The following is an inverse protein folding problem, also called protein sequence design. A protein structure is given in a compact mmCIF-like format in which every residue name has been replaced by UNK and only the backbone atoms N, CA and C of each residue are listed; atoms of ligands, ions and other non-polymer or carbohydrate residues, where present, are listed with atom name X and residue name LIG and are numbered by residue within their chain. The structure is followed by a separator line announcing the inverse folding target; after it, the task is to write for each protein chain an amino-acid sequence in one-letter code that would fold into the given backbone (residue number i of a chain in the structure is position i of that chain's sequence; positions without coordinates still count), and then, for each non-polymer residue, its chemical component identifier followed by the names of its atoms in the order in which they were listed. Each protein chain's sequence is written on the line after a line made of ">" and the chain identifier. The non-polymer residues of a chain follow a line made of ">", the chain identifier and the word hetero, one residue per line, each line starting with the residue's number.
data_IF_536963804839
#
_entry.id   IF_536963804839
#
_cell.length_a   1.000
_cell.length_b   1.000
_cell.length_c   1.000
_cell.angle_alpha   90.00
_cell.angle_beta   90.00
_cell.angle_gamma   90.00
#
_symmetry.space_group_name_H-M   'P 1'
#
loop_
_entity.id
_entity.type
_entity.pdbx_description
1 polymer ?
#
# COMPACT_ATOMS: atom_id res chain seq x y z
N UNK A 1 0.99 16.33 -36.23
CA UNK A 1 0.65 16.49 -35.02
C UNK A 1 1.02 15.07 -34.09
N UNK A 2 1.76 15.59 -32.95
CA UNK A 2 1.52 14.48 -31.84
C UNK A 2 0.44 13.67 -31.95
N UNK A 3 0.51 11.88 -31.63
CA UNK A 3 -0.59 11.14 -31.25
C UNK A 3 -1.03 11.61 -29.31
N UNK A 4 -2.34 11.12 -29.19
CA UNK A 4 -2.50 10.73 -28.11
C UNK A 4 -2.13 10.18 -26.91
N UNK A 5 -1.22 8.92 -27.80
CA UNK A 5 -0.43 8.17 -26.89
C UNK A 5 0.68 8.76 -26.99
N UNK A 6 1.11 9.67 -27.85
CA UNK A 6 2.72 10.16 -27.39
C UNK A 6 2.74 11.27 -26.50
N UNK A 7 1.53 11.88 -26.37
CA UNK A 7 0.75 13.33 -25.38
C UNK A 7 1.27 12.93 -24.50
N UNK A 8 0.46 11.54 -23.91
CA UNK A 8 0.16 11.10 -22.76
C UNK A 8 1.67 10.32 -21.89
N UNK A 9 2.09 9.97 -22.84
CA UNK A 9 3.80 8.74 -22.75
C UNK A 9 4.60 9.87 -22.11
N UNK A 10 4.86 11.50 -22.82
CA UNK A 10 5.34 12.82 -22.24
C UNK A 10 5.15 13.18 -21.18
N UNK A 11 3.21 13.17 -20.55
CA UNK A 11 3.26 13.66 -19.31
C UNK A 11 3.45 12.69 -18.17
N UNK A 12 3.77 11.20 -18.52
CA UNK A 12 4.24 10.32 -17.96
C UNK A 12 5.60 10.42 -17.44
N UNK A 13 6.54 10.76 -18.42
CA UNK A 13 7.90 10.55 -18.42
C UNK A 13 8.26 11.99 -17.36
N UNK A 14 7.78 12.85 -17.58
CA UNK A 14 7.60 14.19 -17.51
C UNK A 14 7.78 13.95 -15.54
N UNK A 15 6.57 12.91 -15.27
CA UNK A 15 6.06 12.72 -13.64
C UNK A 15 7.32 11.73 -13.36
N UNK A 16 7.85 11.55 -14.10
CA UNK A 16 9.18 9.93 -13.53
C UNK A 16 10.25 10.80 -13.70
N UNK A 17 10.18 11.63 -14.12
CA UNK A 17 12.02 12.90 -14.28
C UNK A 17 11.83 13.92 -13.05
N UNK A 18 10.25 14.36 -12.74
CA UNK A 18 10.42 15.68 -11.71
C UNK A 18 10.32 14.44 -10.08
N UNK A 19 9.91 13.35 -10.22
CA UNK A 19 9.84 12.11 -8.99
C UNK A 19 11.50 11.77 -8.46
N UNK A 20 11.82 11.81 -9.91
CA UNK A 20 13.40 11.48 -9.68
C UNK A 20 14.12 12.19 -8.96
N UNK A 21 13.82 13.52 -9.35
CA UNK A 21 14.50 15.05 -8.80
C UNK A 21 14.13 15.21 -7.93
N UNK A 22 12.90 14.80 -7.42
CA UNK A 22 12.57 14.95 -6.26
C UNK A 22 13.37 14.44 -5.15
N UNK A 23 13.05 13.17 -5.37
CA UNK A 23 14.02 12.19 -4.83
C UNK A 23 15.54 12.46 -4.42
N UNK A 24 16.31 12.70 -5.60
CA UNK A 24 17.80 13.34 -5.77
C UNK A 24 17.69 14.46 -4.54
N UNK A 25 16.65 15.25 -4.76
CA UNK A 25 16.88 16.66 -3.56
C UNK A 25 16.47 16.38 -2.09
N UNK A 26 15.57 15.49 -2.01
CA UNK A 26 15.39 14.77 -0.64
C UNK A 26 16.10 13.73 -0.15
N UNK A 27 17.03 13.54 -0.83
CA UNK A 27 17.61 12.21 -0.20
C UNK A 27 19.24 12.87 0.18
N UNK A 28 19.94 13.42 1.37
CA UNK A 28 20.95 13.75 1.69
C UNK A 28 22.15 12.83 0.81
N UNK A 29 23.43 13.30 -0.16
CA UNK A 29 23.88 12.79 -0.88
C UNK A 29 24.81 11.38 -0.53
N UNK A 30 24.91 11.03 0.32
CA UNK A 30 25.73 9.85 1.31
C UNK A 30 25.10 8.66 1.36
N UNK A 31 23.36 9.02 1.23
CA UNK A 31 22.85 8.02 1.19
C UNK A 31 21.97 7.72 0.12
N UNK A 32 21.99 8.15 -1.17
CA UNK A 32 21.65 8.10 -2.23
C UNK A 32 22.35 6.91 -3.23
N UNK A 33 22.97 6.09 -2.57
CA UNK A 33 23.50 4.49 -2.93
C UNK A 33 22.52 3.87 -2.65
N UNK A 34 21.09 4.24 -1.82
CA UNK A 34 20.27 3.44 -1.40
C UNK A 34 18.87 3.56 -2.44
N UNK A 35 18.97 4.79 -3.04
CA UNK A 35 18.34 4.75 -3.82
C UNK A 35 18.04 3.90 -5.23
N UNK A 36 17.43 2.60 -5.28
CA UNK A 36 16.51 2.30 -6.39
C UNK A 36 15.12 2.71 -7.26
N UNK A 37 15.41 2.35 -8.53
CA UNK A 37 14.44 2.64 -9.51
C UNK A 37 13.64 1.49 -9.85
N UNK A 38 12.45 1.21 -9.07
CA UNK A 38 11.48 0.37 -9.62
C UNK A 38 10.71 0.73 -10.61
N UNK A 39 10.41 -0.40 -11.69
CA UNK A 39 9.95 -0.26 -12.68
C UNK A 39 8.51 -0.44 -12.23
N UNK A 40 7.57 0.32 -12.94
CA UNK A 40 6.06 0.57 -13.03
C UNK A 40 5.16 0.50 -14.27
N UNK A 41 4.44 -0.08 -14.48
CA UNK A 41 3.19 -0.07 -15.86
C UNK A 41 2.46 0.94 -15.39
N UNK A 42 2.52 2.18 -15.53
CA UNK A 42 1.04 3.01 -15.97
C UNK A 42 0.49 2.79 -17.09
N UNK A 43 -1.15 2.67 -16.64
CA UNK A 43 -2.09 2.56 -17.82
C UNK A 43 -2.19 4.42 -18.32
N UNK A 44 -1.88 4.05 -20.12
CA UNK A 44 -2.21 5.63 -20.49
C UNK A 44 -3.62 5.78 -21.01
N UNK A 45 -4.05 4.67 -21.54
CA UNK A 45 -5.15 4.70 -22.05
C UNK A 45 -6.53 3.58 -21.82
N UNK A 46 -7.30 3.55 -21.73
CA UNK A 46 -8.04 2.59 -21.75
C UNK A 46 -8.49 1.49 -23.06
N UNK A 47 -7.72 1.74 -24.31
CA UNK A 47 -7.93 1.00 -25.29
C UNK A 47 -6.50 0.35 -26.19
N UNK A 48 -6.48 -0.19 -26.96
CA UNK A 48 -5.17 -0.54 -27.78
C UNK A 48 -4.99 0.53 -28.78
N UNK A 49 -3.87 0.98 -28.93
CA UNK A 49 -3.29 1.73 -30.15
C UNK A 49 -4.08 1.24 -31.47
N UNK A 50 -4.81 2.51 -32.08
CA UNK A 50 -5.21 2.74 -33.20
C UNK A 50 -3.68 2.44 -34.52
N UNK A 51 -4.14 2.05 -35.88
CA UNK A 51 -3.17 1.78 -36.47
C UNK A 51 -1.92 2.97 -36.71
N UNK A 52 -2.73 4.29 -37.10
CA UNK A 52 -2.25 5.44 -37.27
C UNK A 52 -1.21 6.17 -36.04
N UNK A 53 -1.58 5.61 -34.93
CA UNK A 53 -0.81 5.44 -33.72
C UNK A 53 0.46 4.88 -33.90
N UNK A 54 1.25 3.94 -34.53
CA UNK A 54 2.51 3.31 -34.53
C UNK A 54 3.26 4.32 -35.36
N UNK A 55 4.41 3.66 -35.36
CA UNK A 55 4.87 3.24 -34.19
C UNK A 55 4.62 3.46 -32.91
N UNK A 56 4.69 2.94 -31.67
CA UNK A 56 4.71 3.60 -30.32
C UNK A 56 6.07 3.97 -29.50
N UNK A 57 5.55 5.30 -28.90
CA UNK A 57 6.99 5.22 -28.37
C UNK A 57 7.72 4.59 -27.54
N UNK A 58 9.30 4.76 -27.45
CA UNK A 58 9.41 3.87 -26.48
C UNK A 58 9.04 3.40 -25.01
N UNK A 59 9.08 2.12 -24.34
CA UNK A 59 8.24 1.65 -23.22
C UNK A 59 7.06 1.45 -23.33
N UNK A 60 5.99 2.03 -24.49
CA UNK A 60 4.53 2.02 -24.37
C UNK A 60 4.46 0.66 -25.29
N UNK A 61 3.31 -0.26 -24.53
CA UNK A 61 3.16 -1.57 -25.02
C UNK A 61 1.25 -1.24 -25.34
N UNK A 62 1.17 -1.98 -25.75
CA UNK A 62 -0.57 -2.80 -25.74
C UNK A 62 -0.43 -3.68 -25.20
N UNK A 63 -1.70 -4.11 -23.99
CA UNK A 63 -2.29 -5.35 -23.19
C UNK A 63 -3.13 -5.42 -22.92
N UNK A 64 -4.20 -6.20 -23.13
CA UNK A 64 -5.26 -6.65 -22.75
C UNK A 64 -6.71 -5.23 -23.06
N UNK A 65 -6.69 -5.07 -24.29
CA UNK A 65 -7.68 -3.72 -24.53
C UNK A 65 -7.02 -2.48 -23.94
N UNK A 66 -5.87 -2.09 -23.36
CA UNK A 66 -5.09 -0.62 -22.86
C UNK A 66 -3.99 -0.92 -23.40
N UNK A 67 -3.05 0.76 -22.74
CA UNK A 67 -2.08 0.65 -23.57
C UNK A 67 -1.72 1.49 -22.26
N UNK A 68 0.03 0.85 -22.23
CA UNK A 68 0.20 1.30 -21.00
C UNK A 68 1.67 1.80 -20.94
N UNK A 69 2.54 2.50 -20.57
CA UNK A 69 4.19 2.77 -20.26
C UNK A 69 4.98 2.22 -19.34
N UNK A 70 5.74 1.67 -19.72
CA UNK A 70 6.80 1.02 -18.57
C UNK A 70 7.70 2.57 -17.81
N UNK A 71 7.89 2.97 -16.64
CA UNK A 71 8.56 3.96 -16.25
C UNK A 71 9.19 3.57 -15.31
N UNK A 72 9.73 3.94 -14.38
CA UNK A 72 11.05 3.99 -13.03
C UNK A 72 10.50 4.82 -12.12
N UNK A 73 9.85 4.70 -10.80
CA UNK A 73 9.73 5.37 -9.43
C UNK A 73 11.12 4.80 -9.26
N UNK A 74 11.96 6.38 -8.44
CA UNK A 74 12.44 5.89 -7.37
C UNK A 74 12.28 5.56 -5.52
N UNK A 75 12.62 4.73 -5.03
CA UNK A 75 12.72 3.90 -3.87
C UNK A 75 13.65 4.33 -2.80
N UNK A 76 13.26 3.85 -1.46
CA UNK A 76 14.81 3.95 -0.85
C UNK A 76 14.33 2.94 -0.25
N UNK A 77 15.51 2.15 -0.18
CA UNK A 77 15.85 0.67 0.32
C UNK A 77 15.86 0.90 1.89
N UNK A 78 15.23 -0.40 2.62
CA UNK A 78 15.17 -0.06 4.03
C UNK A 78 16.53 -0.33 4.81
N UNK A 79 17.44 -1.18 4.26
CA UNK A 79 19.03 -0.64 4.76
C UNK A 79 19.59 1.18 4.67
N UNK A 80 19.61 1.76 3.76
CA UNK A 80 19.32 3.16 3.21
C UNK A 80 18.83 3.77 4.16
N UNK A 81 17.49 4.08 5.01
CA UNK A 81 16.67 3.71 5.96
C UNK A 81 17.40 3.73 7.62
N UNK A 82 17.53 2.70 7.54
CA UNK A 82 18.53 2.28 8.91
C UNK A 82 19.67 2.91 8.91
N UNK A 83 20.17 3.14 8.12
CA UNK A 83 21.66 3.94 8.10
C UNK A 83 21.84 5.14 8.27
N UNK A 84 21.13 5.91 7.94
CA UNK A 84 20.57 7.20 8.26
C UNK A 84 20.09 7.50 9.81
N UNK A 85 19.05 6.79 9.57
CA UNK A 85 18.79 6.47 11.07
C UNK A 85 19.56 6.35 12.17
N UNK A 86 20.35 5.15 11.97
CA UNK A 86 21.63 5.33 13.15
C UNK A 86 22.75 6.27 12.94
N UNK A 87 23.18 6.98 11.66
CA UNK A 87 24.19 7.89 11.72
C UNK A 87 23.71 9.22 12.10
N UNK A 88 22.41 9.55 11.93
CA UNK A 88 21.92 10.59 13.09
C UNK A 88 22.06 10.44 14.03
N UNK A 89 21.57 9.22 15.05
CA UNK A 89 21.27 9.20 16.37
C UNK A 89 22.90 8.86 17.08
N UNK A 90 23.87 8.95 16.26
CA UNK A 90 25.49 8.70 16.48
C UNK A 90 25.98 9.87 16.37
N UNK A 91 25.36 10.67 15.59
CA UNK A 91 25.73 11.88 15.68
C UNK A 91 25.75 13.11 16.79
N UNK A 92 24.28 13.17 17.31
CA UNK A 92 23.26 13.31 18.17
C UNK A 92 24.05 12.88 19.47
N UNK A 93 24.13 11.53 19.75
CA UNK A 93 24.77 10.79 20.93
C UNK A 93 23.94 10.57 21.66
N UNK A 94 22.37 10.73 20.76
CA UNK A 94 21.23 9.69 20.94
C UNK A 94 20.71 8.43 21.49
N UNK A 95 20.22 7.70 21.96
CA UNK A 95 19.39 6.47 22.12
C UNK A 95 18.53 6.20 20.80
N UNK A 96 18.23 4.87 21.03
CA UNK A 96 17.26 4.28 20.64
C UNK A 96 17.00 2.98 20.67
N UNK A 97 15.53 1.95 20.44
CA UNK A 97 15.58 0.69 20.73
C UNK A 97 14.28 0.75 19.27
N UNK A 98 14.44 -0.69 18.70
CA UNK A 98 13.80 -1.40 18.17
C UNK A 98 12.99 -2.57 18.41
N UNK A 99 12.19 -2.62 18.78
CA UNK A 99 11.42 -3.96 19.04
C UNK A 99 10.54 -4.47 17.97
N UNK A 100 10.14 -5.79 17.82
CA UNK A 100 8.88 -6.38 17.15
C UNK A 100 8.58 -7.96 17.47
N UNK A 101 7.18 -7.92 17.30
CA UNK A 101 6.44 -9.04 17.74
C UNK A 101 7.17 -10.50 17.24
N UNK A 102 8.24 -10.24 17.19
CA UNK A 102 8.69 -12.27 16.20
C UNK A 102 8.81 -12.54 17.03
N UNK A 103 9.24 -12.62 18.71
CA UNK A 103 9.00 -13.51 19.95
C UNK A 103 7.69 -14.66 19.92
N UNK A 104 6.63 -13.39 20.05
CA UNK A 104 5.11 -13.97 19.94
C UNK A 104 4.87 -14.82 18.65
N UNK A 105 5.39 -14.44 17.43
CA UNK A 105 5.11 -15.57 16.37
C UNK A 105 5.79 -16.25 16.37
N UNK A 106 6.93 -16.94 17.13
CA UNK A 106 8.07 -17.80 17.39
C UNK A 106 7.33 -18.76 18.43
N UNK A 107 6.69 -17.96 19.45
CA UNK A 107 5.87 -18.59 20.59
C UNK A 107 4.76 -19.40 19.62
N UNK A 108 3.84 -18.41 19.13
CA UNK A 108 2.77 -19.57 18.30
C UNK A 108 3.21 -20.97 17.56
N UNK A 109 4.67 -20.63 16.58
CA UNK A 109 5.57 -21.41 16.24
C UNK A 109 5.59 -23.51 16.89
N UNK A 110 6.39 -22.40 17.79
CA UNK A 110 6.91 -23.40 19.03
C UNK A 110 5.81 -24.28 18.88
N UNK A 111 4.29 -23.79 19.48
CA UNK A 111 2.94 -24.27 19.99
C UNK A 111 2.33 -25.16 18.88
N UNK A 112 2.65 -25.06 17.74
CA UNK A 112 2.11 -25.56 16.70
C UNK A 112 0.71 -24.97 16.29
N UNK A 113 0.67 -23.29 16.99
CA UNK A 113 -0.42 -22.74 16.24
C UNK A 113 -0.04 -22.31 14.86
N UNK A 114 -1.06 -22.37 14.00
CA UNK A 114 -1.06 -21.27 12.62
C UNK A 114 -1.11 -19.92 12.56
N UNK A 115 -0.16 -19.36 12.21
CA UNK A 115 -0.10 -17.94 12.15
C UNK A 115 -1.49 -17.54 10.93
N UNK A 116 -2.48 -17.08 11.31
CA UNK A 116 -3.61 -16.54 10.90
C UNK A 116 -3.25 -16.06 9.53
N UNK A 117 -4.04 -16.19 8.14
CA UNK A 117 -3.59 -15.17 7.36
C UNK A 117 -3.63 -13.62 7.44
N UNK A 118 -2.95 -12.59 6.68
CA UNK A 118 -2.73 -11.62 7.14
C UNK A 118 -2.32 -10.94 8.64
N UNK A 119 -1.63 -12.05 9.62
CA UNK A 119 -1.30 -11.71 10.81
C UNK A 119 -0.72 -10.56 11.13
N UNK A 120 0.03 -9.49 11.71
CA UNK A 120 0.50 -8.28 11.57
C UNK A 120 1.69 -8.65 12.14
N UNK A 121 3.11 -8.53 11.28
CA UNK A 121 4.38 -8.27 12.10
C UNK A 121 4.29 -6.75 12.49
N UNK A 122 4.29 -6.75 13.52
CA UNK A 122 4.65 -5.13 14.14
C UNK A 122 6.15 -4.75 14.88
N UNK A 123 6.21 -3.50 14.41
CA UNK A 123 7.89 -3.18 14.75
C UNK A 123 7.52 -1.77 15.21
N UNK A 124 8.02 -1.59 16.48
CA UNK A 124 8.06 -0.47 17.51
C UNK A 124 9.37 0.27 17.19
N UNK A 125 9.91 1.39 17.13
CA UNK A 125 10.84 2.36 17.28
C UNK A 125 10.71 3.24 18.19
N UNK A 126 11.68 3.36 19.08
CA UNK A 126 11.61 4.10 20.22
C UNK A 126 12.71 5.15 19.83
N UNK A 127 12.95 6.52 19.63
CA UNK A 127 14.32 7.33 19.24
C UNK A 127 13.67 8.51 19.98
N UNK A 128 14.86 9.19 21.23
CA UNK A 128 15.05 9.98 22.04
C UNK A 128 15.06 11.40 20.57
N UNK A 129 15.49 11.36 19.43
CA UNK A 129 15.49 12.46 18.69
C UNK A 129 13.81 12.88 18.36
N UNK A 130 12.97 11.19 17.82
CA UNK A 130 11.89 11.46 16.91
C UNK A 130 10.34 10.69 17.90
N UNK A 131 10.60 10.53 18.92
CA UNK A 131 9.80 9.84 19.34
C UNK A 131 9.78 8.32 19.52
N UNK A 132 8.07 8.30 19.68
CA UNK A 132 8.02 6.25 19.75
C UNK A 132 6.56 6.50 18.02
N UNK A 133 7.67 5.57 17.33
CA UNK A 133 6.56 4.97 16.32
C UNK A 133 6.23 3.56 16.36
N UNK A 134 5.08 2.75 15.54
CA UNK A 134 4.79 1.98 15.20
C UNK A 134 4.17 1.56 14.01
N UNK A 135 4.55 0.49 13.50
CA UNK A 135 4.29 -0.19 11.63
C UNK A 135 4.16 -0.87 11.88
N UNK A 136 3.13 -1.83 11.10
CA UNK A 136 3.00 -2.87 10.71
C UNK A 136 2.72 -3.28 8.91
N UNK A 137 2.97 -4.70 8.69
CA UNK A 137 2.96 -5.68 7.61
C UNK A 137 2.70 -6.89 7.94
N UNK A 138 1.83 -6.67 6.56
CA UNK A 138 0.69 -8.28 7.14
C UNK A 138 1.81 -9.51 6.46
N UNK A 139 2.11 -10.84 7.33
CA UNK A 139 2.39 -11.63 6.80
C UNK A 139 1.77 -12.80 5.99
N UNK A 140 2.22 -12.63 5.05
CA UNK A 140 1.23 -13.35 3.77
C UNK A 140 1.90 -15.39 3.86
N UNK A 141 1.28 -15.74 5.05
CA UNK A 141 1.67 -17.73 4.43
C UNK A 141 0.80 -17.93 3.32
N UNK A 142 1.84 -18.77 2.48
CA UNK A 142 1.50 -19.45 1.30
C UNK A 142 1.37 -18.33 0.37
N UNK A 143 1.91 -16.96 0.51
CA UNK A 143 2.00 -15.84 -0.30
C UNK A 143 2.33 -16.03 -1.85
N UNK A 144 2.79 -15.20 -2.43
CA UNK A 144 3.38 -15.50 -4.01
C UNK A 144 4.71 -14.36 -3.71
N UNK A 145 5.72 -15.06 -4.65
CA UNK A 145 6.68 -14.35 -4.67
C UNK A 145 7.60 -14.35 -3.87
N UNK A 146 8.28 -13.35 -2.86
CA UNK A 146 9.08 -13.16 -1.37
C UNK A 146 8.00 -14.39 -0.58
N UNK A 147 7.18 -14.16 -0.62
CA UNK A 147 6.10 -14.45 0.56
C UNK A 147 5.97 -15.96 0.49
N UNK A 148 5.95 -16.55 -0.44
CA UNK A 148 6.41 -17.96 -0.68
C UNK A 148 7.66 -18.44 0.01
N UNK A 149 8.27 -18.19 0.25
CA UNK A 149 9.42 -18.62 0.32
C UNK A 149 9.79 -17.82 1.87
N UNK A 150 9.75 -16.73 2.10
CA UNK A 150 10.16 -16.34 3.24
C UNK A 150 8.98 -14.90 3.71
N UNK A 151 7.90 -15.64 4.10
CA UNK A 151 6.88 -14.65 4.47
C UNK A 151 7.05 -13.42 5.70
N UNK A 152 7.77 -14.31 6.53
CA UNK A 152 8.19 -13.95 8.06
C UNK A 152 9.23 -12.24 7.62
N UNK A 153 10.36 -12.55 7.23
CA UNK A 153 11.26 -11.44 6.48
C UNK A 153 10.94 -10.53 5.70
N UNK A 154 10.30 -11.03 4.82
CA UNK A 154 9.44 -9.82 4.42
C UNK A 154 8.19 -8.79 5.16
N UNK A 155 7.40 -9.44 6.18
CA UNK A 155 6.53 -8.74 7.08
C UNK A 155 7.54 -8.27 7.95
N UNK A 156 8.51 -8.23 8.13
CA UNK A 156 9.92 -7.22 9.44
C UNK A 156 10.22 -6.49 8.62
N UNK A 157 11.13 -7.20 7.42
CA UNK A 157 11.59 -5.33 6.96
C UNK A 157 11.10 -4.83 6.30
N UNK A 158 9.12 -5.16 5.77
CA UNK A 158 8.26 -4.26 5.63
C UNK A 158 7.93 -2.89 6.46
N UNK A 159 7.58 -4.02 7.78
CA UNK A 159 7.61 -3.17 9.16
C UNK A 159 8.36 -2.28 9.73
N UNK A 160 9.45 -2.48 9.63
CA UNK A 160 10.98 -1.57 9.63
C UNK A 160 10.61 -0.84 8.79
N UNK A 161 10.72 -0.48 7.87
CA UNK A 161 10.88 0.13 6.47
C UNK A 161 9.66 0.90 6.60
N UNK A 162 8.47 0.75 7.40
CA UNK A 162 7.65 1.53 7.06
C UNK A 162 7.27 2.19 8.78
N UNK A 163 8.39 1.60 9.48
CA UNK A 163 8.21 2.72 11.12
C UNK A 163 9.46 3.47 10.50
N UNK A 164 10.37 3.16 10.09
CA UNK A 164 11.79 4.39 9.83
C UNK A 164 11.02 5.57 8.89
N UNK A 165 10.17 5.27 8.26
CA UNK A 165 9.96 6.41 7.15
C UNK A 165 8.93 6.94 7.57
N UNK A 166 8.04 6.67 8.90
CA UNK A 166 7.30 7.42 9.78
C UNK A 166 8.20 8.41 10.47
N UNK A 167 9.11 7.87 10.45
CA UNK A 167 10.50 8.93 11.64
C UNK A 167 11.01 9.85 10.71
N UNK A 168 10.61 9.78 9.25
CA UNK A 168 10.87 11.41 8.34
C UNK A 168 12.05 10.22 7.57
N UNK A 169 12.25 9.21 8.17
CA UNK A 169 13.84 8.51 7.09
C UNK A 169 13.60 8.05 5.59
N UNK A 170 14.18 8.20 4.10
CA UNK A 170 13.71 7.94 2.80
C UNK A 170 12.42 8.39 2.18
N UNK A 171 11.81 9.33 2.49
CA UNK A 171 10.38 9.63 2.30
C UNK A 171 10.75 10.54 0.66
N UNK A 172 10.03 9.80 0.20
CA UNK A 172 10.94 10.64 -1.51
C UNK A 172 9.06 11.09 -2.27
N UNK A 173 7.95 10.49 -1.72
CA UNK A 173 6.86 11.23 -2.33
C UNK A 173 5.99 9.52 -2.96
N UNK A 174 6.86 8.58 -2.82
CA UNK A 174 6.29 6.97 -3.36
C UNK A 174 5.71 6.23 -2.18
N UNK A 175 5.20 6.62 -1.10
CA UNK A 175 4.28 6.12 0.04
C UNK A 175 4.85 5.55 0.87
N UNK A 176 4.47 4.64 2.03
CA UNK A 176 5.35 3.74 2.69
C UNK A 176 5.26 2.09 2.56
N UNK A 177 4.86 1.96 1.74
CA UNK A 177 4.99 0.67 0.54
C UNK A 177 6.37 0.50 0.30
N UNK A 178 6.48 -1.17 1.02
CA UNK A 178 8.16 -1.71 0.71
C UNK A 178 8.23 -1.76 -0.95
N UNK A 179 9.48 -2.58 -1.35
CA UNK A 179 10.46 -2.80 -2.86
C UNK A 179 9.23 -3.78 -3.17
N UNK A 180 8.79 -5.09 -2.51
CA UNK A 180 8.36 -6.30 -2.50
C UNK A 180 6.86 -6.00 -2.62
N UNK A 181 6.31 -5.30 -2.07
CA UNK A 181 5.06 -4.69 -1.83
C UNK A 181 4.46 -4.16 -3.25
N UNK A 182 5.42 -3.53 -3.68
CA UNK A 182 5.81 -2.98 -5.15
C UNK A 182 5.82 -3.45 -6.29
N UNK A 183 6.98 -3.96 -6.06
CA UNK A 183 6.98 -5.65 -7.21
C UNK A 183 5.81 -6.62 -7.48
N UNK A 184 5.39 -6.98 -6.16
CA UNK A 184 4.12 -7.66 -5.88
C UNK A 184 3.06 -6.85 -6.54
N UNK A 185 2.35 -5.54 -6.09
CA UNK A 185 1.27 -5.37 -7.03
C UNK A 185 1.92 -4.76 -8.22
N UNK A 186 3.07 -4.94 -9.08
CA UNK A 186 3.69 -5.02 -10.14
C UNK A 186 2.90 -6.13 -10.84
N UNK A 187 3.60 -7.52 -10.41
CA UNK A 187 3.46 -8.95 -10.26
C UNK A 187 2.16 -9.36 -10.88
N UNK A 188 1.08 -8.93 -9.37
CA UNK A 188 0.01 -8.92 -10.01
C UNK A 188 -0.82 -8.35 -11.30
N UNK A 189 -0.90 -7.22 -11.51
CA UNK A 189 -1.37 -6.66 -12.48
C UNK A 189 -1.07 -7.45 -13.39
N UNK A 190 0.43 -8.14 -13.73
CA UNK A 190 1.16 -9.03 -14.97
C UNK A 190 0.91 -10.16 -14.57
N UNK A 191 -0.02 -10.83 -14.14
CA UNK A 191 -0.11 -12.28 -13.54
C UNK A 191 -1.57 -12.60 -13.55
N UNK A 192 -2.61 -11.64 -13.48
CA UNK A 192 -4.10 -11.53 -13.39
C UNK A 192 -4.24 -11.73 -15.00
N UNK A 193 -3.54 -12.11 -15.75
CA UNK A 193 -3.63 -11.52 -16.88
C UNK A 193 -3.74 -12.73 -18.19
N UNK A 194 -3.58 -13.99 -17.45
CA UNK A 194 -3.40 -15.27 -18.32
C UNK A 194 -4.90 -15.96 -17.99
N UNK A 195 -5.15 -16.42 -19.33
CA UNK A 195 -6.86 -17.07 -19.75
C UNK A 195 -6.17 -18.04 -19.24
N UNK A 196 -6.35 -18.84 -18.21
CA UNK A 196 -7.03 -20.04 -17.54
C UNK A 196 -8.35 -20.32 -16.84
N UNK A 197 -9.28 -20.35 -17.31
CA UNK A 197 -10.31 -20.53 -16.67
C UNK A 197 -11.03 -20.28 -14.79
N UNK A 198 -10.98 -19.09 -14.69
CA UNK A 198 -12.26 -18.54 -13.49
C UNK A 198 -11.57 -17.07 -13.77
N UNK A 199 -13.02 -16.14 -13.97
CA UNK A 199 -12.58 -14.83 -13.63
C UNK A 199 -12.58 -14.46 -12.54
N UNK A 200 -11.84 -13.17 -12.43
CA UNK A 200 -11.94 -12.52 -11.06
C UNK A 200 -12.63 -11.67 -11.79
N UNK A 201 -14.01 -11.80 -11.01
CA UNK A 201 -15.09 -10.89 -11.00
C UNK A 201 -14.91 -9.32 -10.35
N UNK A 202 -15.12 -8.29 -11.30
CA UNK A 202 -15.38 -7.44 -10.88
C UNK A 202 -15.78 -7.43 -9.91
N UNK A 203 -15.60 -6.57 -8.74
CA UNK A 203 -16.11 -6.71 -7.24
C UNK A 203 -17.47 -6.22 -7.70
N UNK A 204 -18.41 -6.67 -7.95
CA UNK A 204 -20.11 -6.86 -7.51
C UNK A 204 -19.96 -6.04 -6.01
N UNK A 205 -20.64 -5.01 -5.77
CA UNK A 205 -20.56 -4.24 -4.54
C UNK A 205 -21.18 -5.19 -3.26
N UNK A 206 -20.30 -5.33 -2.80
CA UNK A 206 -20.83 -6.61 -1.37
C UNK A 206 -21.69 -5.93 -0.63
N UNK A 207 -23.25 -6.67 -0.72
CA UNK A 207 -23.87 -6.51 0.06
C UNK A 207 -23.80 -6.77 1.71
N UNK A 208 -23.79 -6.07 2.63
CA UNK A 208 -23.32 -6.76 4.19
C UNK A 208 -23.80 -5.60 5.05
N UNK A 209 -25.04 -6.54 6.21
CA UNK A 209 -25.39 -6.32 7.41
C UNK A 209 -24.74 -5.69 8.23
N UNK A 210 -25.51 -4.32 9.00
CA UNK A 210 -24.88 -3.77 9.96
C UNK A 210 -25.37 -4.07 11.34
N UNK A 211 -24.11 -4.67 11.71
CA UNK A 211 -24.36 -5.26 12.96
C UNK A 211 -24.37 -4.52 14.32
N UNK A 212 -23.86 -3.82 14.11
CA UNK A 212 -23.91 -2.15 15.60
C UNK A 212 -24.75 -0.87 15.50
N UNK A 213 -25.32 -0.57 16.37
CA UNK A 213 -25.19 1.04 16.43
C UNK A 213 -24.47 1.92 15.97
N UNK A 214 -24.87 3.13 15.40
CA UNK A 214 -24.14 4.19 15.21
C UNK A 214 -23.05 4.78 16.03
N UNK A 215 -21.67 4.33 15.88
CA UNK A 215 -20.77 5.06 16.93
C UNK A 215 -20.39 6.30 15.79
N UNK A 216 -20.30 7.73 16.65
CA UNK A 216 -19.46 8.92 16.25
C UNK A 216 -17.64 8.88 16.72
N UNK A 217 -17.05 9.09 15.46
CA UNK A 217 -15.61 8.82 15.71
C UNK A 217 -15.15 10.19 15.71
N UNK A 218 -14.66 10.89 16.34
CA UNK A 218 -13.61 12.18 16.00
C UNK A 218 -12.64 11.95 14.93
N UNK A 219 -12.00 12.43 13.94
CA UNK A 219 -10.91 12.10 13.56
C UNK A 219 -10.48 13.81 12.96
N UNK A 220 -8.79 13.53 12.63
CA UNK A 220 -8.19 14.53 11.88
C UNK A 220 -8.96 15.20 11.10
N UNK A 221 -9.78 15.06 10.16
CA UNK A 221 -10.82 15.29 8.78
C UNK A 221 -12.00 15.71 9.55
N UNK A 222 -12.61 15.67 10.26
CA UNK A 222 -13.81 15.43 10.90
C UNK A 222 -14.22 14.15 11.69
N UNK A 223 -15.89 14.58 11.78
CA UNK A 223 -16.67 13.27 12.72
C UNK A 223 -16.51 12.35 11.57
N UNK A 224 -16.57 10.72 12.19
CA UNK A 224 -16.97 10.00 11.13
C UNK A 224 -18.24 9.32 11.88
N UNK A 225 -19.48 8.71 11.21
CA UNK A 225 -20.06 7.38 11.93
C UNK A 225 -19.39 6.20 11.74
N UNK A 226 -18.76 5.24 12.92
CA UNK A 226 -18.62 3.97 12.34
C UNK A 226 -19.66 3.36 12.68
N UNK A 227 -19.66 1.46 11.81
CA UNK A 227 -20.49 0.88 12.22
C UNK A 227 -19.41 -0.88 12.31
N UNK A 228 -20.07 -1.39 12.79
CA UNK A 228 -19.50 -2.80 12.78
C UNK A 228 -20.24 -3.42 11.47
N UNK A 229 -20.13 -4.16 10.87
CA UNK A 229 -20.72 -5.29 9.75
C UNK A 229 -20.94 -6.70 10.66
N UNK A 230 -21.71 -7.36 9.90
CA UNK A 230 -22.15 -8.60 10.95
C UNK A 230 -21.10 -9.74 10.07
N UNK A 231 -20.15 -9.45 9.58
CA UNK A 231 -18.64 -10.18 9.42
C UNK A 231 -17.32 -9.68 9.90
N UNK A 232 -17.49 -8.56 11.08
CA UNK A 232 -16.67 -8.03 11.93
C UNK A 232 -15.79 -7.17 11.09
N UNK A 233 -15.88 -6.51 10.06
CA UNK A 233 -15.45 -5.34 8.99
C UNK A 233 -15.97 -3.81 9.58
N UNK A 234 -15.14 -3.48 10.06
CA UNK A 234 -15.87 -1.79 9.93
C UNK A 234 -16.26 -0.85 9.17
N UNK A 235 -16.91 -0.51 9.00
CA UNK A 235 -17.46 1.02 8.03
C UNK A 235 -17.28 2.05 8.65
N UNK A 236 -16.47 2.96 8.37
CA UNK A 236 -16.89 4.45 8.11
C UNK A 236 -17.40 5.28 7.30
N UNK A 237 -18.76 5.64 7.78
CA UNK A 237 -18.91 7.04 6.44
C UNK A 237 -19.21 8.43 7.45
N UNK A 238 -19.16 9.41 6.35
CA UNK A 238 -18.99 11.13 6.73
C UNK A 238 -20.90 11.11 7.68
N UNK A 239 -19.96 11.94 8.36
CA UNK A 239 -21.12 12.00 9.79
C UNK A 239 -22.33 13.49 8.68
N UNK A 240 -22.37 13.27 8.06
CA UNK A 240 -23.52 14.15 6.90
C UNK A 240 -24.21 12.84 6.21
N UNK A 241 -23.51 11.81 6.08
CA UNK A 241 -24.54 10.84 5.46
C UNK A 241 -25.81 10.37 6.67
N UNK A 242 -27.34 10.36 6.57
CA UNK A 242 -28.03 9.92 7.55
C UNK A 242 -27.68 8.43 8.11
N UNK A 243 -27.99 8.30 9.24
CA UNK A 243 -27.52 7.27 10.19
C UNK A 243 -28.39 5.74 10.24
N UNK A 244 -27.43 5.07 9.45
CA UNK A 244 -28.09 3.61 9.36
C UNK A 244 -28.52 2.83 10.89
N UNK A 245 -29.23 1.96 11.14
CA UNK A 245 -29.39 1.19 12.00
C UNK A 245 -29.35 -0.81 11.78
N UNK A 246 -28.77 -0.81 13.01
CA UNK A 246 -28.71 -2.55 12.88
C UNK A 246 -29.58 -3.36 11.74
N UNK A 247 -29.33 -4.11 11.14
CA UNK A 247 -29.78 -4.91 10.36
C UNK A 247 -29.98 -3.77 8.74
N UNK A 248 -29.63 -3.16 9.00
CA UNK A 248 -29.66 -2.27 7.24
C UNK A 248 -28.52 -2.78 6.53
N UNK A 249 -28.99 -2.87 5.32
CA UNK A 249 -27.63 -3.63 4.13
C UNK A 249 -26.74 -2.60 3.69
N UNK A 250 -25.76 -2.60 3.14
CA UNK A 250 -25.08 -0.99 3.15
C UNK A 250 -24.05 -2.35 1.73
N UNK A 251 -23.95 -0.91 0.26
CA UNK A 251 -23.15 -2.02 -0.43
C UNK A 251 -21.72 -1.05 -0.51
N UNK A 252 -20.94 -2.52 0.18
CA UNK A 252 -19.63 -1.51 0.55
C UNK A 252 -18.59 -2.13 -0.93
N UNK A 253 -17.99 -0.89 -1.72
CA UNK A 253 -17.63 -0.72 -2.81
C UNK A 253 -15.79 -0.11 -2.72
N UNK A 254 -15.07 -0.51 -1.74
CA UNK A 254 -13.73 -0.07 -1.62
C UNK A 254 -12.88 0.05 -0.14
N UNK A 255 -11.98 -0.34 -0.02
CA UNK A 255 -11.22 -0.72 1.24
C UNK A 255 -10.31 0.32 1.15
N UNK A 256 -10.55 1.12 2.64
CA UNK A 256 -9.57 2.54 2.46
C UNK A 256 -8.26 2.14 3.31
N UNK A 257 -8.08 1.32 4.61
CA UNK A 257 -7.24 1.62 5.21
C UNK A 257 -7.28 0.50 6.40
N UNK A 258 -6.37 -0.08 6.61
CA UNK A 258 -6.48 -0.99 8.43
C UNK A 258 -6.46 0.20 9.05
N UNK A 259 -7.19 -0.05 10.02
CA UNK A 259 -7.12 0.48 11.80
C UNK A 259 -5.66 0.36 12.57
N UNK A 260 -5.71 0.89 13.56
CA UNK A 260 -4.63 0.81 14.49
C UNK A 260 -4.70 -0.55 14.85
N UNK A 261 -5.51 -0.90 14.98
CA UNK A 261 -6.05 -2.11 15.96
C UNK A 261 -6.17 -3.06 14.81
N UNK A 262 -5.75 -3.21 14.01
CA UNK A 262 -6.08 -4.03 12.52
C UNK A 262 -7.41 -4.81 11.77
N UNK A 263 -8.14 -3.74 12.31
CA UNK A 263 -9.66 -4.16 11.51
C UNK A 263 -9.66 -2.82 9.80
N UNK A 264 -10.13 -3.63 9.27
CA UNK A 264 -10.27 -3.28 7.78
C UNK A 264 -11.30 -2.03 7.66
N UNK A 265 -11.03 -0.96 7.15
CA UNK A 265 -12.08 -0.06 7.20
C UNK A 265 -12.38 0.00 5.46
N UNK A 266 -14.06 -0.08 5.30
CA UNK A 266 -14.33 0.19 4.37
C UNK A 266 -15.05 1.52 3.94
N UNK A 267 -14.97 2.19 2.69
CA UNK A 267 -15.65 3.09 1.99
C UNK A 267 -17.04 2.18 1.33
N UNK A 268 -18.11 3.30 1.30
CA UNK A 268 -19.18 3.08 0.58
C UNK A 268 -19.05 4.41 -1.15
N UNK A 269 -19.43 3.73 -2.05
CA UNK A 269 -18.92 4.66 -2.91
C UNK A 269 -20.68 5.14 -3.82
N UNK A 270 -21.99 4.27 -3.29
CA UNK A 270 -22.91 4.33 -3.35
C UNK A 270 -23.97 4.22 -2.60
N UNK A 271 -25.11 4.78 -2.38
CA UNK A 271 -26.19 4.34 -1.32
C UNK A 271 -27.43 4.74 -2.20
N UNK A 272 -27.83 3.38 -2.15
CA UNK A 272 -29.09 2.57 -2.30
C UNK A 272 -30.01 2.03 -1.53
N UNK A 273 -30.48 3.17 -0.42
CA UNK A 273 -31.94 2.43 0.23
C UNK A 273 -32.56 1.54 -0.71
N UNK A 274 -32.08 0.65 0.37
CA UNK A 274 -33.28 -0.76 -0.13
C UNK A 274 -33.82 -1.53 1.23
N UNK A 275 -34.98 -0.74 1.52
CA UNK A 275 -36.02 -0.80 2.89
C UNK A 275 -35.67 -2.20 3.32
#
# INVERSE_FOLDING_TARGET
>A
MASVIERLADQVRMKEKAAAEAAMRAIPSEYRDYLMYLPQNETLINREPLDGEYPLPPGVFSWKGKTFIQVKYPYMVVAGRVKWFRDDHREAGAKYSITTNAEEIREMMKNGQPIPPGYPFVTVVESELHGKVEALASIHIDGKAVDAYFPLENAETSSLGRALAKMGYGLIGSGLSSAEEVKEAIRRKSKEDTPNGSKPSETEPELVEIASNPKDVPTSKGTYTSYELADGRLLMVSSDVPKLSPGAKVCVSGIITESKTGDVILWTKEFKGVA
#
